data_IF_358814786903
#
_entry.id   IF_358814786903
#
_cell.length_a   1.000
_cell.length_b   1.000
_cell.length_c   1.000
_cell.angle_alpha   90.00
_cell.angle_beta   90.00
_cell.angle_gamma   90.00
#
_symmetry.space_group_name_H-M   'P 1'
#
loop_
_entity.id
_entity.type
_entity.pdbx_description
1 polymer ?
#
# COMPACT_ATOMS: atom_id res chain seq x y z
N UNK A 1 -38.12 -18.84 -1.69
CA UNK A 1 -36.70 -18.97 -0.54
C UNK A 1 -35.57 -18.16 -1.04
N UNK A 2 -36.08 -16.93 -0.16
CA UNK A 2 -35.00 -15.49 -0.27
C UNK A 2 -33.94 -16.02 -0.51
N UNK A 3 -32.47 -15.83 -1.57
CA UNK A 3 -31.44 -16.16 -1.52
C UNK A 3 -31.07 -14.30 -0.69
N UNK A 4 -30.45 -14.59 0.36
CA UNK A 4 -30.09 -13.93 1.50
C UNK A 4 -28.49 -13.36 0.89
N UNK A 5 -28.37 -12.01 0.06
CA UNK A 5 -26.90 -11.53 -0.41
C UNK A 5 -26.58 -11.15 0.92
N UNK A 6 -25.44 -12.15 1.18
CA UNK A 6 -24.52 -12.10 2.11
C UNK A 6 -23.44 -10.82 1.89
N UNK A 7 -23.82 -9.71 1.57
CA UNK A 7 -22.61 -8.83 1.58
C UNK A 7 -21.77 -8.44 2.43
N UNK A 8 -20.42 -8.69 1.74
CA UNK A 8 -19.48 -8.34 2.67
C UNK A 8 -19.18 -6.94 2.63
N UNK A 9 -18.51 -7.20 4.28
CA UNK A 9 -18.57 -5.86 4.38
C UNK A 9 -17.11 -5.85 5.12
N UNK A 10 -16.34 -4.38 4.54
CA UNK A 10 -15.11 -3.83 5.06
C UNK A 10 -14.85 -3.47 6.37
N UNK A 11 -14.17 -4.06 7.30
CA UNK A 11 -13.68 -3.94 8.51
C UNK A 11 -12.51 -2.82 8.64
N UNK A 12 -12.19 -1.98 9.65
CA UNK A 12 -10.78 -1.33 9.89
C UNK A 12 -10.26 -1.75 11.26
N UNK A 13 -9.32 -2.74 10.93
CA UNK A 13 -8.36 -3.13 11.90
C UNK A 13 -6.88 -1.89 12.65
N UNK A 14 -7.37 -1.68 13.83
CA UNK A 14 -6.38 -0.54 14.20
C UNK A 14 -5.27 -1.68 14.48
N UNK A 15 -4.40 -1.57 14.44
CA UNK A 15 -2.58 -2.04 14.47
C UNK A 15 -1.70 -1.09 15.29
N UNK A 16 -0.61 -1.29 15.40
CA UNK A 16 0.44 -0.92 16.02
C UNK A 16 1.14 -0.47 14.91
N UNK A 17 1.57 0.94 15.14
CA UNK A 17 2.54 1.58 13.75
C UNK A 17 3.70 0.90 13.34
N UNK A 18 3.97 0.36 12.20
CA UNK A 18 5.18 -0.23 11.69
C UNK A 18 5.22 -1.76 12.02
N UNK A 19 3.94 -2.62 12.54
CA UNK A 19 3.87 -3.88 12.51
C UNK A 19 2.38 -4.33 11.75
N UNK A 20 1.84 -3.79 11.13
CA UNK A 20 0.61 -3.87 9.72
C UNK A 20 0.94 -5.12 9.39
N UNK A 21 2.31 -5.77 8.76
CA UNK A 21 2.13 -6.84 7.99
C UNK A 21 2.46 -8.15 8.83
N UNK A 22 2.82 -7.87 9.68
CA UNK A 22 2.99 -8.91 10.63
C UNK A 22 1.58 -8.94 11.22
N UNK A 23 0.79 -8.00 11.63
CA UNK A 23 -0.84 -8.59 11.87
C UNK A 23 -1.12 -9.08 10.96
N UNK A 24 -1.04 -8.69 9.48
CA UNK A 24 -1.52 -9.50 8.56
C UNK A 24 -1.53 -10.49 8.53
N UNK A 25 -0.04 -10.84 8.47
CA UNK A 25 0.16 -12.42 8.16
C UNK A 25 -0.13 -13.46 9.36
N UNK A 26 -0.46 -12.44 10.52
CA UNK A 26 -0.99 -13.51 11.66
C UNK A 26 -2.55 -13.67 11.08
N UNK A 27 -3.08 -12.61 10.41
CA UNK A 27 -4.57 -12.43 10.60
C UNK A 27 -4.70 -13.57 9.32
N UNK A 28 -4.22 -13.79 8.42
CA UNK A 28 -3.93 -14.69 7.13
C UNK A 28 -3.80 -15.92 7.82
N UNK A 29 -2.69 -16.08 8.60
CA UNK A 29 -2.85 -17.62 8.94
C UNK A 29 -3.85 -18.58 10.01
N UNK A 30 -4.63 -17.12 10.99
CA UNK A 30 -5.61 -17.07 12.05
C UNK A 30 -6.71 -17.93 11.06
N UNK A 31 -7.37 -16.72 9.81
CA UNK A 31 -8.47 -17.06 8.98
C UNK A 31 -8.52 -18.46 8.15
N UNK A 32 -7.36 -19.08 7.78
CA UNK A 32 -6.68 -19.94 6.95
C UNK A 32 -7.55 -20.97 7.99
N UNK A 33 -6.53 -21.32 9.65
CA UNK A 33 -6.47 -21.74 10.35
C UNK A 33 -8.14 -22.87 11.16
N UNK A 34 -8.45 -21.23 11.14
CA UNK A 34 -10.38 -21.37 11.23
C UNK A 34 -11.27 -21.87 10.94
N UNK A 35 -11.00 -21.41 9.52
CA UNK A 35 -11.50 -21.81 8.34
C UNK A 35 -12.70 -20.56 8.56
N UNK A 36 -12.45 -19.30 8.61
CA UNK A 36 -13.21 -18.06 8.65
C UNK A 36 -13.53 -17.35 7.34
N UNK A 37 -15.19 -16.80 7.20
CA UNK A 37 -15.14 -15.99 6.47
C UNK A 37 -14.86 -14.61 6.00
N UNK A 38 -13.32 -14.88 5.85
CA UNK A 38 -12.68 -13.99 5.58
C UNK A 38 -12.53 -13.92 4.07
N UNK A 39 -12.23 -12.93 3.03
CA UNK A 39 -12.39 -13.02 1.89
C UNK A 39 -11.52 -11.77 1.61
N UNK A 40 -10.47 -11.05 2.00
CA UNK A 40 -9.45 -10.44 1.68
C UNK A 40 -9.14 -9.34 2.82
N UNK A 41 -7.75 -9.35 2.89
CA UNK A 41 -6.94 -7.95 3.17
C UNK A 41 -6.29 -7.17 2.96
N UNK A 42 -6.11 -6.21 3.27
CA UNK A 42 -5.32 -4.95 2.79
C UNK A 42 -5.12 -4.41 3.91
N UNK A 43 -3.03 -3.98 3.19
CA UNK A 43 -2.89 -2.59 4.03
C UNK A 43 -2.74 -1.54 2.74
N UNK A 44 -3.65 -0.37 3.70
CA UNK A 44 -3.20 1.17 2.55
C UNK A 44 -1.97 1.91 2.67
N UNK A 45 -2.02 2.41 1.06
CA UNK A 45 -0.34 2.87 1.00
C UNK A 45 -1.26 4.46 2.09
N UNK A 46 -0.35 5.06 2.48
CA UNK A 46 -0.02 6.17 3.36
C UNK A 46 -0.96 6.12 4.53
N UNK A 47 -1.79 4.92 4.92
CA UNK A 47 -2.17 5.24 6.65
C UNK A 47 -1.64 3.90 7.47
N UNK A 48 -0.54 4.49 8.27
CA UNK A 48 -0.37 3.66 9.23
C UNK A 48 -1.21 3.47 10.23
N UNK A 49 -0.68 2.13 10.95
CA UNK A 49 -1.40 1.58 12.42
C UNK A 49 -3.14 1.02 11.70
N UNK A 50 -3.38 1.05 10.55
CA UNK A 50 -4.31 0.19 9.96
C UNK A 50 -4.26 -0.44 9.55
N UNK A 51 -5.08 -1.76 9.08
CA UNK A 51 -5.38 -2.64 7.74
C UNK A 51 -6.37 -3.42 7.92
N UNK A 52 -7.35 -3.22 6.52
CA UNK A 52 -8.39 -3.65 6.62
C UNK A 52 -8.71 -4.83 5.86
N UNK A 53 -10.14 -5.34 6.57
CA UNK A 53 -10.55 -6.74 6.27
C UNK A 53 -11.76 -6.76 5.83
N UNK A 54 -11.67 -7.41 5.00
CA UNK A 54 -13.16 -8.07 4.37
C UNK A 54 -13.96 -9.19 4.78
N UNK A 55 -14.88 -8.89 5.18
CA UNK A 55 -15.56 -10.34 5.89
C UNK A 55 -16.98 -10.91 5.47
N UNK A 56 -17.90 -11.55 5.27
CA UNK A 56 -19.14 -11.45 5.98
C UNK A 56 -19.68 -10.79 7.22
N UNK A 57 -18.85 -11.02 8.20
CA UNK A 57 -19.45 -10.20 9.27
C UNK A 57 -18.78 -10.03 10.27
N UNK A 58 -19.07 -8.81 11.05
CA UNK A 58 -17.83 -8.25 12.28
C UNK A 58 -17.58 -9.37 13.11
N UNK A 59 -18.09 -10.69 13.41
CA UNK A 59 -17.60 -11.53 14.54
C UNK A 59 -16.54 -12.68 13.94
N UNK A 60 -16.97 -12.76 12.01
CA UNK A 60 -16.18 -13.26 11.62
C UNK A 60 -14.65 -12.39 11.44
N UNK A 61 -14.80 -11.48 11.14
CA UNK A 61 -13.66 -10.18 11.34
C UNK A 61 -12.46 -10.49 12.55
N UNK A 62 -13.19 -10.28 13.87
CA UNK A 62 -13.49 -10.42 15.25
C UNK A 62 -12.41 -11.87 15.53
N UNK A 63 -12.82 -12.56 15.28
CA UNK A 63 -12.23 -13.93 15.17
C UNK A 63 -11.02 -14.10 14.47
N UNK A 64 -10.82 -13.32 13.39
CA UNK A 64 -9.53 -13.73 12.48
C UNK A 64 -8.06 -13.01 13.51
N UNK A 65 -8.54 -11.96 13.96
CA UNK A 65 -7.47 -11.25 14.76
C UNK A 65 -7.58 -11.75 16.29
N UNK A 66 -8.30 -12.40 16.85
CA UNK A 66 -8.68 -12.64 18.48
C UNK A 66 -7.19 -13.35 18.48
N UNK A 67 -6.46 -12.78 19.62
CA UNK A 67 -4.88 -13.32 20.08
C UNK A 67 -3.83 -13.12 19.43
N UNK A 68 -3.86 -12.15 18.37
CA UNK A 68 -3.03 -11.74 17.08
C UNK A 68 -2.43 -10.49 18.04
N UNK A 69 -0.89 -10.59 18.36
CA UNK A 69 -0.37 -9.21 18.60
C UNK A 69 -0.32 -8.22 17.96
N UNK A 70 -0.48 -6.97 18.65
CA UNK A 70 -0.07 -5.81 17.95
C UNK A 70 -1.46 -5.36 17.49
N UNK A 71 -2.49 -6.07 17.00
CA UNK A 71 -4.23 -5.83 16.94
C UNK A 71 -4.49 -5.19 18.02
N UNK A 72 -5.48 -4.56 18.05
CA UNK A 72 -5.73 -3.87 19.13
C UNK A 72 -7.69 -4.26 19.04
N UNK A 73 -7.69 -3.70 17.83
CA UNK A 73 -9.45 -3.81 17.84
C UNK A 73 -10.15 -2.85 16.41
N UNK A 74 -10.96 -3.60 16.12
CA UNK A 74 -11.97 -3.05 14.62
C UNK A 74 -12.60 -1.21 15.17
N UNK A 75 -12.65 -0.75 14.58
CA UNK A 75 -13.46 0.43 14.46
C UNK A 75 -15.09 -0.12 14.52
N UNK A 76 -15.90 0.29 15.21
CA UNK A 76 -17.35 0.73 15.66
C UNK A 76 -18.27 0.79 14.44
N UNK A 77 -17.64 1.22 13.27
CA UNK A 77 -18.52 1.26 11.70
C UNK A 77 -17.74 0.83 10.47
N UNK A 78 -18.45 -0.43 9.71
CA UNK A 78 -18.02 -0.62 8.58
C UNK A 78 -17.60 0.41 7.86
N UNK A 79 -16.45 0.12 6.73
CA UNK A 79 -15.83 1.10 6.00
C UNK A 79 -16.41 1.08 4.84
N UNK A 80 -16.74 2.12 4.19
CA UNK A 80 -17.40 1.92 2.37
C UNK A 80 -16.12 1.72 1.69
N UNK A 81 -16.31 0.97 0.38
CA UNK A 81 -15.34 1.03 -0.59
C UNK A 81 -15.01 2.39 -1.18
N UNK A 82 -16.13 3.26 -1.42
CA UNK A 82 -15.30 4.49 -2.51
C UNK A 82 -14.37 5.26 -1.37
N UNK A 83 -14.34 5.12 0.44
CA UNK A 83 -13.56 6.09 1.23
C UNK A 83 -11.94 5.30 1.14
N UNK A 84 -12.07 4.10 0.91
CA UNK A 84 -10.37 3.40 0.89
C UNK A 84 -10.31 3.31 -0.73
N UNK A 85 -10.90 3.47 -1.84
CA UNK A 85 -10.53 3.75 -3.51
C UNK A 85 -9.18 4.66 -3.65
N UNK A 86 -8.61 5.34 -3.05
CA UNK A 86 -7.98 6.21 -2.82
C UNK A 86 -6.68 6.02 -2.68
N UNK A 87 -6.93 5.07 -1.42
CA UNK A 87 -6.11 4.34 -0.82
C UNK A 87 -5.15 3.10 -1.78
N UNK A 88 -6.20 2.50 -2.67
CA UNK A 88 -5.84 1.82 -3.49
C UNK A 88 -5.30 2.16 -4.88
N UNK A 89 -5.40 3.31 -5.18
CA UNK A 89 -4.43 3.61 -6.00
C UNK A 89 -3.14 3.78 -5.72
N UNK A 90 -2.84 3.34 -6.15
CA UNK A 90 -1.09 3.33 -6.09
C UNK A 90 -1.05 4.39 -6.64
N UNK A 91 -0.50 5.96 -6.95
CA UNK A 91 0.09 7.12 -7.59
C UNK A 91 1.34 5.85 -8.24
N UNK A 92 1.05 5.63 -9.17
CA UNK A 92 2.36 4.95 -10.08
C UNK A 92 3.00 6.34 -10.24
N UNK A 93 4.43 6.57 -9.68
CA UNK A 93 5.13 7.75 -9.92
C UNK A 93 5.04 7.70 -11.31
N UNK A 94 4.78 8.76 -11.69
CA UNK A 94 4.59 8.67 -13.62
C UNK A 94 5.76 8.92 -14.29
N UNK A 95 6.41 7.90 -14.41
CA UNK A 95 8.06 8.09 -15.27
C UNK A 95 7.66 8.77 -16.08
N UNK A 96 7.49 10.09 -16.11
CA UNK A 96 6.88 10.47 -17.47
C UNK A 96 9.01 10.85 -18.05
N UNK A 97 9.85 10.33 -17.83
CA UNK A 97 11.26 10.96 -17.85
C UNK A 97 11.43 10.27 -19.45
N UNK A 98 11.42 11.00 -20.72
CA UNK A 98 12.31 10.28 -21.67
C UNK A 98 13.30 10.75 -22.61
N UNK A 99 14.00 10.20 -23.28
CA UNK A 99 15.27 10.75 -23.27
C UNK A 99 15.25 11.70 -24.06
N UNK A 100 16.35 12.83 -24.10
CA UNK A 100 16.39 14.16 -24.15
C UNK A 100 15.80 15.49 -23.45
N UNK A 101 15.19 14.51 -22.38
CA UNK A 101 14.76 15.82 -21.24
C UNK A 101 15.52 15.99 -20.54
N UNK A 102 15.51 17.76 -19.75
CA UNK A 102 16.17 18.38 -19.21
C UNK A 102 15.45 18.10 -17.52
N UNK A 103 16.63 17.51 -17.21
CA UNK A 103 16.12 17.13 -15.13
C UNK A 103 17.08 17.65 -14.71
N UNK A 104 16.42 18.03 -13.56
CA UNK A 104 17.30 18.55 -11.79
C UNK A 104 17.43 17.90 -11.01
N UNK A 105 18.71 17.35 -10.74
CA UNK A 105 19.33 16.68 -9.45
C UNK A 105 18.94 17.05 -8.37
N UNK A 106 18.16 16.23 -7.46
CA UNK A 106 17.48 16.86 -6.04
C UNK A 106 18.47 16.28 -5.12
N UNK A 107 19.24 15.54 -5.17
CA UNK A 107 20.08 14.83 -4.02
C UNK A 107 21.22 14.13 -4.66
N UNK A 108 22.61 14.27 -3.61
CA UNK A 108 23.61 13.75 -4.20
C UNK A 108 24.71 14.66 -4.31
N UNK A 109 25.87 14.26 -4.52
CA UNK A 109 26.80 15.13 -4.95
C UNK A 109 26.57 16.76 -6.12
N UNK A 110 25.69 16.32 -7.38
CA UNK A 110 25.70 17.01 -8.08
C UNK A 110 24.06 17.36 -7.93
N UNK A 111 23.67 17.74 -7.19
CA UNK A 111 22.32 18.18 -6.21
C UNK A 111 22.02 19.62 -6.81
N UNK A 112 21.24 19.84 -7.70
CA UNK A 112 20.36 21.66 -8.34
C UNK A 112 21.11 21.41 -9.59
N UNK A 113 22.15 20.55 -10.24
CA UNK A 113 22.77 20.40 -11.50
C UNK A 113 21.59 19.96 -12.41
N UNK A 114 21.28 20.98 -13.69
CA UNK A 114 20.72 20.41 -14.62
C UNK A 114 21.68 19.19 -15.38
N UNK A 115 20.38 18.19 -15.59
CA UNK A 115 21.29 16.92 -16.77
C UNK A 115 20.27 16.71 -17.84
N UNK A 116 20.72 16.65 -18.90
CA UNK A 116 20.50 16.39 -20.08
C UNK A 116 20.30 14.56 -20.29
N UNK A 117 18.65 13.54 -20.18
CA UNK A 117 18.51 12.70 -20.42
C UNK A 117 19.21 11.80 -21.55
N UNK A 118 20.25 10.79 -21.56
CA UNK A 118 20.85 9.93 -22.71
C UNK A 118 20.22 8.88 -22.77
N UNK A 119 19.65 7.99 -21.37
CA UNK A 119 19.38 6.58 -21.75
C UNK A 119 18.33 6.45 -20.48
N UNK A 120 17.27 5.83 -20.35
CA UNK A 120 16.70 5.47 -19.04
C UNK A 120 16.69 4.31 -19.80
N UNK A 121 16.45 3.13 -18.08
CA UNK A 121 16.62 1.69 -18.09
C UNK A 121 15.26 1.40 -17.00
N UNK A 122 13.90 1.24 -17.72
CA UNK A 122 12.98 1.08 -16.80
C UNK A 122 12.73 -0.27 -16.52
N UNK A 123 13.82 -1.15 -16.39
CA UNK A 123 13.78 -2.32 -16.10
C UNK A 123 14.46 -2.46 -14.77
N UNK A 124 15.75 -1.60 -15.04
CA UNK A 124 16.71 -1.31 -13.61
C UNK A 124 15.98 0.01 -12.66
N UNK A 125 15.53 0.98 -13.09
CA UNK A 125 15.01 2.43 -12.34
C UNK A 125 15.97 3.07 -12.40
N UNK A 126 16.77 2.72 -13.27
CA UNK A 126 18.33 3.71 -13.74
C UNK A 126 17.98 4.69 -14.65
N UNK A 127 18.79 6.22 -14.44
CA UNK A 127 18.51 6.96 -15.84
C UNK A 127 20.18 7.67 -15.73
N UNK A 128 20.50 7.69 -17.14
CA UNK A 128 21.80 7.63 -17.63
C UNK A 128 21.40 9.64 -17.57
N UNK A 129 22.42 10.24 -17.33
CA UNK A 129 21.99 11.80 -17.71
C UNK A 129 23.13 12.21 -18.23
N UNK A 130 23.62 13.51 -18.75
CA UNK A 130 24.62 14.29 -19.22
C UNK A 130 24.88 15.66 -18.30
N UNK A 131 25.29 16.28 -17.30
CA UNK A 131 25.20 17.40 -16.78
C UNK A 131 25.20 18.40 -17.70
N UNK A 132 24.73 19.82 -17.59
CA UNK A 132 24.74 20.25 -18.85
C UNK A 132 26.09 21.49 -18.20
N UNK A 133 25.98 21.77 -17.02
CA UNK A 133 27.12 22.50 -16.45
C UNK A 133 28.90 22.54 -16.11
N UNK A 134 28.96 20.79 -16.77
CA UNK A 134 30.29 20.10 -16.12
C UNK A 134 31.04 20.82 -17.35
N UNK A 135 32.14 21.73 -16.34
CA UNK A 135 33.60 22.36 -17.05
C UNK A 135 34.26 21.02 -17.07
N UNK A 136 34.60 20.73 -18.41
CA UNK A 136 35.63 19.78 -18.64
C UNK A 136 37.22 20.09 -18.21
N UNK A 137 37.78 19.60 -17.75
CA UNK A 137 39.28 19.89 -17.38
C UNK A 137 39.88 18.91 -18.87
#
# INVERSE_FOLDING_TARGET
>A
MTEEEHKAQLFALRTTANREDQVMDFVISHAIKKNLEVYSLMRPHGLRGYIFIEAKSREEAEASFLGVPYARGLLPTPVEYSEIEQMLEQEKAQYNIQKDDIVEIISGPFKREQAKVSRVDKQKEDVVVELLEAAVP
#
